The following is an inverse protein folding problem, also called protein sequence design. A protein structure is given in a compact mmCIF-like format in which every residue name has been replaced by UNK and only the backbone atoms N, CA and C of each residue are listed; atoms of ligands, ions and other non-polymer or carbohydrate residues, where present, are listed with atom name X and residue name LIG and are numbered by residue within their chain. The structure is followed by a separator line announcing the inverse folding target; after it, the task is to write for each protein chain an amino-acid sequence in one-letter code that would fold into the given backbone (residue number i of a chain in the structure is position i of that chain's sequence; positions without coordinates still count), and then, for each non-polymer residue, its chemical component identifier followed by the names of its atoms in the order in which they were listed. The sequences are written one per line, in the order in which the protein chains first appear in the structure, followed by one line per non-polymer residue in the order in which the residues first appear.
data_IF_219065617434
#
_entry.id   IF_219065617434
#
_cell.length_a   1.000
_cell.length_b   1.000
_cell.length_c   1.000
_cell.angle_alpha   90.00
_cell.angle_beta   90.00
_cell.angle_gamma   90.00
#
_symmetry.space_group_name_H-M   'P 1'
#
loop_
_entity.id
_entity.type
_entity.pdbx_description
1 polymer ?
#
# COMPACT_ATOMS: atom_id res chain seq x y z
N UNK A 1 14.30 18.55 -26.99
CA UNK A 1 13.97 19.27 -25.85
C UNK A 1 15.10 18.68 -25.28
N UNK A 2 16.45 19.45 -24.50
CA UNK A 2 18.05 18.67 -24.71
C UNK A 2 17.61 18.34 -23.19
N UNK A 3 18.02 17.23 -23.19
CA UNK A 3 18.70 16.44 -21.74
C UNK A 3 19.04 16.99 -20.03
N UNK A 4 18.06 17.66 -19.77
CA UNK A 4 17.93 18.01 -18.45
C UNK A 4 17.99 17.21 -16.89
N UNK A 5 16.95 16.20 -17.62
CA UNK A 5 16.45 15.17 -16.70
C UNK A 5 17.33 13.86 -16.32
N UNK A 6 18.43 13.77 -16.53
CA UNK A 6 19.11 13.11 -16.03
C UNK A 6 19.49 12.77 -15.17
N UNK A 7 19.53 11.58 -14.10
CA UNK A 7 19.56 11.15 -13.08
C UNK A 7 21.05 11.79 -12.23
N UNK A 8 22.29 11.70 -13.45
CA UNK A 8 23.17 12.05 -12.78
C UNK A 8 23.64 13.49 -13.17
N UNK A 9 22.95 13.95 -13.56
CA UNK A 9 22.92 15.80 -13.96
C UNK A 9 22.36 16.27 -12.63
N UNK A 10 21.17 15.69 -12.82
CA UNK A 10 20.20 16.26 -11.41
C UNK A 10 20.99 15.89 -10.07
N UNK A 11 21.62 14.46 -9.64
CA UNK A 11 22.80 14.34 -8.88
C UNK A 11 23.97 15.00 -8.78
N UNK A 12 24.24 15.52 -9.93
CA UNK A 12 25.79 16.26 -9.85
C UNK A 12 25.28 17.83 -9.39
N UNK A 13 24.27 18.38 -9.96
CA UNK A 13 23.59 19.37 -9.82
C UNK A 13 23.29 20.17 -8.34
N UNK A 14 22.72 18.76 -7.15
CA UNK A 14 22.61 19.47 -6.00
C UNK A 14 23.55 18.87 -5.22
N UNK A 15 24.94 18.01 -5.65
CA UNK A 15 26.42 17.90 -4.92
C UNK A 15 26.86 19.26 -5.00
N UNK A 16 26.99 19.88 -6.56
CA UNK A 16 27.78 21.43 -6.77
C UNK A 16 26.81 22.45 -5.68
N UNK A 17 25.69 22.47 -6.03
CA UNK A 17 25.09 23.57 -5.59
C UNK A 17 25.29 23.33 -3.60
N UNK A 18 24.89 22.32 -3.14
CA UNK A 18 24.81 22.47 -1.91
C UNK A 18 26.66 22.51 -1.46
N UNK A 19 27.74 22.09 -1.75
CA UNK A 19 28.96 21.69 -1.41
C UNK A 19 29.35 23.24 -1.86
N UNK A 20 28.76 24.21 -2.92
CA UNK A 20 29.13 25.40 -3.03
C UNK A 20 28.99 25.94 -1.99
N UNK A 21 27.18 25.94 -1.55
CA UNK A 21 27.24 26.94 -0.08
C UNK A 21 27.97 26.34 0.78
N UNK A 22 28.40 25.17 0.98
CA UNK A 22 29.21 25.33 2.18
C UNK A 22 30.37 25.65 2.23
N UNK A 23 31.15 25.45 0.87
CA UNK A 23 32.39 26.00 0.72
C UNK A 23 32.67 27.41 0.79
N UNK A 24 31.36 28.07 0.82
CA UNK A 24 31.37 29.65 0.46
C UNK A 24 31.05 29.98 2.18
N UNK A 25 30.33 29.25 3.03
CA UNK A 25 29.84 30.13 3.93
C UNK A 25 30.27 29.21 5.04
N UNK A 26 31.08 27.78 5.21
CA UNK A 26 31.73 27.08 6.07
C UNK A 26 32.98 26.71 6.09
N UNK A 27 33.86 27.17 5.40
CA UNK A 27 35.09 26.90 4.92
C UNK A 27 35.98 27.24 5.96
N UNK A 28 36.20 28.41 6.81
CA UNK A 28 36.64 28.94 7.77
C UNK A 28 36.47 28.09 9.02
N UNK A 29 34.94 27.70 9.59
CA UNK A 29 34.39 27.10 10.47
C UNK A 29 34.65 25.74 10.74
N UNK A 30 35.16 25.23 9.53
CA UNK A 30 35.10 23.36 9.10
C UNK A 30 36.79 23.24 9.40
N UNK A 31 37.60 24.07 9.00
CA UNK A 31 39.23 24.09 9.47
C UNK A 31 39.12 23.74 11.05
N UNK A 32 38.59 25.17 11.94
CA UNK A 32 38.78 25.01 13.08
C UNK A 32 38.30 23.86 13.93
N UNK A 33 37.17 23.60 13.42
CA UNK A 33 36.09 22.28 14.16
C UNK A 33 37.22 21.02 13.84
N UNK A 34 37.90 21.34 12.85
CA UNK A 34 38.88 20.04 12.54
C UNK A 34 39.58 20.03 13.57
N UNK A 35 40.68 21.21 13.71
CA UNK A 35 41.49 21.40 14.99
C UNK A 35 41.50 21.26 15.94
N UNK A 36 39.99 21.70 16.20
CA UNK A 36 39.26 21.44 17.80
C UNK A 36 39.15 20.40 18.15
N UNK A 37 38.94 19.67 17.23
CA UNK A 37 37.99 17.75 17.33
C UNK A 37 39.37 17.38 17.96
N UNK A 38 39.67 16.87 19.30
CA UNK A 38 40.69 16.11 19.81
C UNK A 38 39.88 14.64 19.90
N UNK A 39 38.80 14.66 19.72
CA UNK A 39 37.96 13.43 20.09
C UNK A 39 38.26 12.42 18.65
N UNK A 40 38.69 12.55 17.42
CA UNK A 40 38.34 12.48 16.16
C UNK A 40 36.80 11.79 16.09
N UNK A 41 36.18 12.43 16.38
CA UNK A 41 34.27 11.99 16.16
C UNK A 41 33.92 12.18 14.65
N UNK A 42 34.85 14.31 14.25
CA UNK A 42 34.56 14.88 13.10
C UNK A 42 35.58 13.63 12.56
N UNK A 43 36.50 13.29 12.39
CA UNK A 43 37.16 12.60 11.19
C UNK A 43 36.05 11.41 10.70
N UNK A 44 35.72 10.67 11.54
CA UNK A 44 34.98 9.53 11.36
C UNK A 44 33.64 10.08 10.80
N UNK A 45 33.06 10.91 10.59
CA UNK A 45 31.93 11.32 10.39
C UNK A 45 31.95 11.84 8.63
N UNK A 46 33.64 12.84 8.61
CA UNK A 46 33.87 12.83 7.34
C UNK A 46 34.22 11.90 6.47
N UNK A 47 34.81 10.68 7.02
CA UNK A 47 34.92 9.49 6.16
C UNK A 47 33.96 8.64 6.00
N UNK A 48 32.79 8.84 6.99
CA UNK A 48 31.48 7.88 6.41
C UNK A 48 30.85 9.00 5.29
N UNK A 49 30.93 10.28 5.83
CA UNK A 49 30.58 10.95 4.21
C UNK A 49 31.00 10.81 2.97
N UNK A 50 32.82 10.27 2.99
CA UNK A 50 32.73 10.28 1.77
C UNK A 50 32.30 8.94 1.59
N UNK A 51 32.57 8.03 1.98
CA UNK A 51 31.75 6.39 1.43
C UNK A 51 30.10 6.50 1.27
N UNK A 52 29.37 7.37 1.65
CA UNK A 52 27.82 7.96 1.58
C UNK A 52 27.84 8.69 -0.05
N UNK A 53 28.99 9.51 -0.17
CA UNK A 53 29.00 10.51 -1.53
C UNK A 53 29.77 9.04 -3.13
N UNK A 54 30.55 8.54 -2.84
CA UNK A 54 30.58 7.44 -3.35
C UNK A 54 29.75 6.07 -3.71
N UNK A 55 29.10 5.97 -2.39
CA UNK A 55 27.81 4.77 -2.71
C UNK A 55 27.06 5.56 -3.78
N UNK A 56 26.56 6.94 -2.94
CA UNK A 56 25.61 7.94 -4.21
C UNK A 56 25.87 7.93 -5.44
N UNK A 57 26.84 7.70 -5.57
CA UNK A 57 27.95 8.49 -7.31
C UNK A 57 27.56 6.97 -8.09
N UNK A 58 27.88 5.88 -7.60
CA UNK A 58 27.82 4.71 -8.01
C UNK A 58 25.95 4.19 -8.29
N UNK A 59 25.32 4.27 -7.41
CA UNK A 59 23.83 4.32 -7.93
C UNK A 59 23.60 5.38 -9.06
N UNK A 60 24.08 6.64 -8.22
CA UNK A 60 23.56 7.57 -10.16
C UNK A 60 23.92 7.07 -11.27
N UNK A 61 24.89 6.93 -11.19
CA UNK A 61 25.27 6.06 -12.16
C UNK A 61 25.00 4.99 -12.93
N UNK A 62 24.52 3.85 -12.21
CA UNK A 62 23.62 2.66 -12.21
C UNK A 62 22.47 3.28 -12.89
N UNK A 63 21.58 4.38 -12.67
CA UNK A 63 20.11 4.88 -13.00
C UNK A 63 20.35 5.51 -13.87
N UNK A 64 21.27 6.10 -14.27
CA UNK A 64 21.55 6.56 -15.42
C UNK A 64 21.72 5.53 -16.77
N UNK A 65 22.52 4.60 -16.65
CA UNK A 65 22.53 3.13 -17.34
C UNK A 65 21.06 3.02 -17.68
N UNK A 66 20.16 3.01 -16.95
CA UNK A 66 19.41 2.49 -16.67
C UNK A 66 18.03 2.80 -17.68
N UNK A 67 18.23 4.41 -17.09
CA UNK A 67 17.33 5.62 -17.93
C UNK A 67 17.99 5.58 -19.39
N UNK A 68 18.99 5.29 -19.94
CA UNK A 68 19.69 5.11 -21.13
C UNK A 68 19.06 4.16 -22.11
N UNK A 69 18.96 3.21 -21.23
CA UNK A 69 18.26 1.82 -21.76
C UNK A 69 16.61 1.89 -22.20
N UNK A 70 15.96 2.74 -20.64
CA UNK A 70 14.96 3.02 -21.38
C UNK A 70 14.18 3.68 -22.26
N UNK A 71 15.18 4.68 -22.91
CA UNK A 71 15.14 5.88 -24.16
C UNK A 71 15.68 4.80 -25.14
N UNK A 72 16.69 4.02 -25.27
CA UNK A 72 16.75 3.14 -26.51
C UNK A 72 15.27 2.22 -26.37
N UNK A 73 15.09 1.88 -25.45
CA UNK A 73 13.54 0.86 -25.75
C UNK A 73 12.74 1.51 -26.44
N UNK A 74 12.31 2.51 -26.11
CA UNK A 74 10.95 3.84 -26.01
C UNK A 74 11.23 4.42 -27.30
N UNK A 75 12.66 4.54 -28.70
CA UNK A 75 12.80 5.19 -29.98
C UNK A 75 13.52 3.78 -30.57
N UNK A 76 14.04 2.74 -30.53
CA UNK A 76 14.23 1.53 -31.55
C UNK A 76 13.73 0.21 -31.49
N UNK A 77 12.42 0.30 -30.27
CA UNK A 77 11.46 -0.54 -29.90
C UNK A 77 12.35 -1.82 -29.32
N UNK A 78 11.80 -3.25 -29.12
CA UNK A 78 11.55 -3.98 -28.61
C UNK A 78 13.27 -4.93 -29.49
N UNK A 79 12.91 -4.65 -30.50
CA UNK A 79 14.19 -5.70 -31.40
C UNK A 79 15.80 -5.17 -31.03
N UNK A 80 16.15 -3.89 -30.64
CA UNK A 80 17.62 -3.39 -29.98
C UNK A 80 17.56 -4.17 -28.11
N UNK A 81 17.03 -4.59 -27.96
CA UNK A 81 17.27 -5.62 -26.98
C UNK A 81 18.01 -6.58 -26.96
N UNK A 82 17.76 -7.69 -27.64
CA UNK A 82 18.69 -8.67 -28.52
C UNK A 82 20.13 -8.60 -28.47
N UNK A 83 20.65 -6.96 -28.32
CA UNK A 83 22.20 -6.73 -28.93
C UNK A 83 22.68 -6.23 -27.25
N UNK A 84 21.87 -5.81 -26.52
CA UNK A 84 22.26 -4.97 -25.11
C UNK A 84 22.04 -5.26 -24.38
N UNK A 85 23.07 -5.69 -23.52
CA UNK A 85 23.43 -6.02 -21.69
C UNK A 85 22.95 -4.83 -20.63
N UNK A 86 21.85 -5.10 -19.80
CA UNK A 86 21.44 -4.12 -19.05
C UNK A 86 20.24 -4.44 -18.21
N UNK A 87 19.90 -4.14 -17.11
CA UNK A 87 19.31 -4.74 -16.08
C UNK A 87 17.17 -4.59 -16.52
N UNK A 88 17.43 -3.34 -17.70
CA UNK A 88 15.87 -2.73 -18.09
C UNK A 88 15.67 -4.31 -19.23
N UNK A 89 16.67 -4.20 -20.15
CA UNK A 89 16.82 -4.89 -20.96
C UNK A 89 16.79 -6.66 -20.66
N UNK A 90 17.47 -7.49 -19.76
CA UNK A 90 17.24 -8.23 -18.64
C UNK A 90 15.65 -8.52 -18.27
N UNK A 91 15.03 -7.92 -17.43
CA UNK A 91 13.72 -7.74 -17.36
C UNK A 91 12.89 -7.86 -18.00
N UNK A 92 13.04 -7.05 -19.14
CA UNK A 92 11.39 -7.13 -20.27
C UNK A 92 11.81 -8.44 -21.33
N UNK A 93 13.46 -8.97 -20.93
CA UNK A 93 13.71 -10.52 -21.64
C UNK A 93 13.14 -11.33 -20.84
N UNK A 94 12.72 -11.49 -19.24
CA UNK A 94 12.24 -12.53 -18.52
C UNK A 94 10.65 -12.41 -18.33
N UNK A 95 10.32 -10.96 -18.84
CA UNK A 95 8.86 -10.80 -18.81
C UNK A 95 8.30 -11.81 -19.88
N UNK A 96 8.84 -11.24 -21.27
CA UNK A 96 8.61 -12.17 -22.38
C UNK A 96 8.88 -13.40 -22.43
N UNK A 97 10.18 -13.95 -21.87
CA UNK A 97 9.90 -15.37 -21.82
C UNK A 97 9.20 -16.12 -20.84
N UNK A 98 8.62 -15.23 -19.62
CA UNK A 98 7.84 -16.25 -18.88
C UNK A 98 6.14 -15.74 -19.50
N UNK A 99 6.16 -14.92 -20.58
CA UNK A 99 4.70 -14.71 -21.14
C UNK A 99 4.71 -15.38 -22.49
N UNK A 100 6.24 -15.95 -23.08
CA UNK A 100 5.85 -17.12 -23.89
C UNK A 100 5.73 -18.55 -23.78
N UNK A 101 5.86 -18.38 -21.99
CA UNK A 101 5.21 -19.81 -21.32
C UNK A 101 4.01 -19.91 -21.19
N UNK A 102 3.18 -19.27 -21.32
CA UNK A 102 1.89 -19.05 -21.28
C UNK A 102 1.79 -18.55 -18.92
N UNK A 103 3.00 -18.29 -18.67
CA UNK A 103 2.80 -17.93 -17.34
C UNK A 103 1.69 -16.33 -16.97
N UNK A 104 1.06 -16.16 -16.32
CA UNK A 104 0.49 -15.18 -16.10
C UNK A 104 1.09 -14.65 -15.24
N UNK A 105 2.47 -13.72 -15.74
CA UNK A 105 3.59 -13.05 -14.88
C UNK A 105 2.76 -11.78 -14.81
N UNK A 106 2.07 -10.82 -13.33
CA UNK A 106 1.84 -10.18 -12.87
C UNK A 106 3.04 -9.27 -13.49
N UNK A 107 2.85 -8.38 -13.84
CA UNK A 107 3.62 -7.29 -14.33
C UNK A 107 4.22 -6.08 -13.40
N UNK A 108 3.42 -6.03 -12.29
CA UNK A 108 3.29 -4.95 -11.21
C UNK A 108 3.99 -5.78 -9.87
N UNK A 109 4.28 -6.98 -9.97
CA UNK A 109 4.71 -7.47 -9.11
C UNK A 109 6.58 -7.51 -9.57
N UNK A 110 6.31 -7.67 -10.88
CA UNK A 110 8.39 -7.77 -11.74
C UNK A 110 8.85 -6.29 -11.61
N UNK A 111 7.79 -5.34 -11.66
CA UNK A 111 8.18 -3.98 -11.33
C UNK A 111 8.35 -3.41 -10.02
N UNK A 112 7.59 -3.84 -9.29
CA UNK A 112 7.83 -3.54 -7.75
C UNK A 112 8.67 -4.64 -7.69
N UNK A 113 9.65 -5.65 -7.93
CA UNK A 113 10.64 -6.48 -7.61
C UNK A 113 11.96 -5.31 -8.26
N UNK A 114 11.79 -4.70 -9.19
CA UNK A 114 12.76 -4.07 -9.44
C UNK A 114 13.01 -2.51 -8.47
N UNK A 115 11.83 -1.76 -8.24
CA UNK A 115 12.00 -0.99 -7.42
C UNK A 115 12.60 -1.19 -6.06
N UNK A 116 11.91 -2.66 -5.54
CA UNK A 116 12.31 -2.91 -4.00
C UNK A 116 13.94 -3.23 -4.16
N UNK A 117 14.86 -4.10 -5.47
CA UNK A 117 15.74 -3.39 -5.51
C UNK A 117 16.85 -2.83 -5.68
N UNK A 118 16.56 -1.55 -6.64
CA UNK A 118 17.03 -0.45 -6.51
C UNK A 118 17.08 0.69 -5.41
N UNK A 119 15.52 0.69 -4.41
CA UNK A 119 15.26 1.51 -3.67
C UNK A 119 16.22 1.02 -2.93
N UNK A 120 16.50 -0.76 -2.45
CA UNK A 120 17.48 -0.86 -0.96
C UNK A 120 18.67 -0.22 -1.13
N UNK A 121 19.66 -0.43 -2.27
CA UNK A 121 20.63 0.43 -2.23
C UNK A 121 20.72 2.18 -2.15
N UNK A 122 19.14 2.56 -2.58
CA UNK A 122 19.32 4.11 -2.47
C UNK A 122 19.13 4.21 -0.65
N UNK A 123 17.89 3.06 -0.20
CA UNK A 123 17.45 2.99 1.25
C UNK A 123 18.96 3.37 1.82
N UNK A 124 19.77 2.88 1.60
CA UNK A 124 21.38 2.38 2.55
C UNK A 124 21.89 3.68 2.66
N UNK A 125 21.85 4.51 1.57
CA UNK A 125 22.19 6.15 2.02
C UNK A 125 21.36 7.09 2.87
N UNK A 126 20.14 6.70 3.32
CA UNK A 126 19.81 7.13 3.88
C UNK A 126 19.59 6.66 5.48
N UNK A 127 20.30 5.56 5.38
CA UNK A 127 20.46 4.85 6.68
C UNK A 127 22.07 5.09 6.94
N UNK A 128 22.91 5.21 6.03
CA UNK A 128 24.32 6.38 6.45
C UNK A 128 24.21 7.63 6.88
N UNK A 129 23.16 8.22 6.39
CA UNK A 129 22.60 10.04 7.00
C UNK A 129 22.19 9.59 8.04
N UNK A 130 21.47 9.01 8.35
CA UNK A 130 21.22 8.65 9.97
C UNK A 130 22.15 8.70 11.12
N UNK A 131 23.20 7.81 10.41
CA UNK A 131 24.18 7.74 11.43
C UNK A 131 25.15 8.34 11.52
N UNK A 132 25.35 9.08 10.65
CA UNK A 132 26.13 10.57 10.53
C UNK A 132 25.53 11.26 11.58
N UNK A 133 24.37 11.54 11.59
CA UNK A 133 23.62 12.65 12.54
C UNK A 133 23.53 12.04 14.01
N UNK A 134 23.72 10.70 14.34
CA UNK A 134 23.84 9.74 15.65
C UNK A 134 24.95 10.01 16.01
N UNK A 135 26.34 10.08 14.91
CA UNK A 135 27.76 10.78 15.70
C UNK A 135 27.71 11.47 15.86
N UNK A 136 27.41 12.76 15.53
CA UNK A 136 27.40 14.31 15.81
C UNK A 136 26.48 14.20 16.51
N UNK A 137 25.31 13.50 17.38
CA UNK A 137 24.84 13.79 18.42
C UNK A 137 25.59 13.10 19.89
N UNK A 138 26.89 11.42 19.35
CA UNK A 138 27.23 11.07 20.29
C UNK A 138 28.46 12.05 20.55
N UNK A 139 29.10 12.72 19.46
CA UNK A 139 29.97 14.03 19.57
C UNK A 139 29.79 14.97 20.24
N UNK A 140 28.41 15.58 20.36
CA UNK A 140 28.04 16.37 22.05
C UNK A 140 27.75 15.41 23.38
N UNK A 141 27.56 14.09 23.74
CA UNK A 141 27.93 13.69 24.66
C UNK A 141 29.47 13.78 25.15
N UNK A 142 30.33 13.67 24.33
CA UNK A 142 31.72 13.64 24.60
C UNK A 142 32.12 15.06 24.82
N UNK A 143 31.78 15.92 24.04
CA UNK A 143 32.14 17.84 24.57
C UNK A 143 31.63 18.01 25.58
N UNK A 144 30.46 17.49 26.16
CA UNK A 144 30.02 17.93 27.75
C UNK A 144 30.59 17.05 28.23
N UNK A 145 30.83 16.00 28.02
CA UNK A 145 31.72 15.36 29.30
C UNK A 145 33.20 16.09 29.53
N UNK A 146 33.80 16.15 28.33
CA UNK A 146 35.17 17.02 28.34
C UNK A 146 34.86 18.60 29.06
N UNK A 147 33.57 19.21 28.98
CA UNK A 147 33.20 20.27 29.35
C UNK A 147 33.10 20.57 31.04
N UNK A 148 32.17 19.20 31.63
CA UNK A 148 32.56 19.22 32.81
C UNK A 148 33.57 18.75 33.55
N UNK A 149 34.75 18.28 32.91
CA UNK A 149 36.25 18.16 33.72
C UNK A 149 36.90 19.21 33.35
N UNK A 150 36.62 20.01 32.32
CA UNK A 150 37.37 21.15 32.66
C UNK A 150 36.17 22.10 33.81
N UNK A 151 35.55 21.88 33.75
CA UNK A 151 34.97 23.15 35.00
C UNK A 151 35.04 22.46 36.48
N UNK A 152 35.18 21.49 36.48
CA UNK A 152 35.79 20.13 37.80
C UNK A 152 37.37 20.47 38.14
N UNK A 153 38.16 20.65 37.01
CA UNK A 153 39.19 20.76 37.27
C UNK A 153 39.83 22.67 37.85
N UNK A 154 38.46 23.46 37.54
CA UNK A 154 38.19 24.51 37.44
C UNK A 154 37.85 25.06 39.00
N UNK A 155 36.92 23.97 39.64
CA UNK A 155 36.57 24.26 40.62
C UNK A 155 37.21 23.58 41.93
N UNK A 156 38.09 22.18 41.64
CA UNK A 156 39.40 21.72 42.20
C UNK A 156 40.49 22.88 42.16
N UNK A 157 40.70 23.68 41.48
CA UNK A 157 41.98 24.90 41.50
C UNK A 157 41.44 26.22 41.70
N UNK A 158 40.51 26.55 42.73
CA UNK A 158 40.37 27.53 43.44
C UNK A 158 40.65 27.69 44.37
N UNK A 159 41.92 28.26 44.80
CA UNK A 159 42.84 28.54 45.74
C UNK A 159 44.42 28.44 45.10
N UNK A 160 43.97 27.38 43.93
CA UNK A 160 45.55 27.22 42.96
C UNK A 160 46.04 28.14 42.00
N UNK A 161 47.15 28.00 41.48
CA UNK A 161 47.49 29.22 40.54
C UNK A 161 46.75 29.74 39.33
N UNK A 162 46.76 30.73 39.24
CA UNK A 162 46.35 31.53 37.84
C UNK A 162 45.95 30.91 36.78
N UNK A 163 47.06 29.60 36.45
CA UNK A 163 47.21 28.95 35.59
C UNK A 163 46.44 27.68 35.50
N UNK A 164 46.26 27.23 36.68
CA UNK A 164 45.62 26.28 36.93
C UNK A 164 43.79 26.46 36.32
N UNK A 165 43.40 27.33 36.46
CA UNK A 165 42.19 28.20 36.55
C UNK A 165 42.29 28.50 34.66
N UNK A 166 42.98 29.21 34.93
CA UNK A 166 42.89 28.90 32.71
C UNK A 166 42.68 28.27 32.07
N UNK A 167 43.72 27.22 32.74
CA UNK A 167 43.22 25.30 31.97
C UNK A 167 41.91 24.78 31.92
N UNK A 168 41.68 25.18 33.26
CA UNK A 168 40.41 24.19 33.44
C UNK A 168 39.06 25.57 32.64
N UNK A 169 39.27 26.42 32.47
CA UNK A 169 38.33 26.99 31.58
C UNK A 169 38.71 27.13 30.24
N UNK A 170 40.06 26.73 29.40
CA UNK A 170 39.61 26.70 28.30
C UNK A 170 39.57 25.16 27.96
N UNK A 171 39.92 24.11 28.79
CA UNK A 171 39.65 22.46 28.60
C UNK A 171 37.66 22.67 28.62
N UNK A 172 36.97 23.30 29.18
CA UNK A 172 35.77 23.99 29.18
C UNK A 172 35.08 24.37 28.03
N UNK A 173 35.67 25.75 27.83
CA UNK A 173 35.10 26.35 26.33
C UNK A 173 35.79 25.21 25.27
N UNK A 174 37.18 24.40 25.05
CA UNK A 174 37.44 22.91 23.85
C UNK A 174 36.15 22.22 23.79
N UNK A 175 35.86 21.88 25.17
CA UNK A 175 34.90 20.57 25.26
C UNK A 175 33.44 20.86 24.44
N UNK A 176 33.21 22.44 24.95
CA UNK A 176 31.94 22.64 24.30
C UNK A 176 31.94 22.67 22.83
N UNK A 177 33.24 23.58 22.25
CA UNK A 177 33.52 23.79 20.99
C UNK A 177 33.10 22.56 19.83
N UNK A 178 33.98 21.16 20.79
CA UNK A 178 33.79 19.85 19.90
C UNK A 178 32.28 19.82 19.80
N UNK A 179 31.63 19.64 20.94
CA UNK A 179 30.01 19.49 21.23
C UNK A 179 29.71 20.22 19.92
N UNK A 180 29.66 21.15 19.75
CA UNK A 180 29.35 22.18 18.68
C UNK A 180 29.62 21.43 17.07
N UNK A 181 30.62 21.52 16.93
CA UNK A 181 31.40 21.37 15.31
C UNK A 181 31.07 19.55 15.05
N UNK A 182 31.32 18.67 15.83
CA UNK A 182 30.41 17.18 16.28
C UNK A 182 28.94 17.04 15.36
N UNK A 183 28.39 18.12 16.23
CA UNK A 183 26.70 18.17 16.18
C UNK A 183 26.34 18.82 14.45
N UNK A 184 27.19 19.58 14.20
CA UNK A 184 26.86 20.72 12.66
C UNK A 184 27.52 19.78 11.85
N UNK A 185 28.50 18.93 11.65
CA UNK A 185 29.03 18.12 10.88
C UNK A 185 28.26 16.78 10.55
N UNK A 186 27.50 16.32 11.92
CA UNK A 186 26.51 15.11 11.76
C UNK A 186 25.24 15.77 10.75
N UNK A 187 25.00 16.90 12.13
CA UNK A 187 23.09 17.03 11.00
C UNK A 187 23.20 17.84 9.52
N UNK A 188 25.34 18.61 9.22
CA UNK A 188 25.49 19.06 7.58
C UNK A 188 25.32 18.22 6.48
N UNK A 189 26.41 16.92 7.10
CA UNK A 189 26.88 15.93 6.12
C UNK A 189 25.87 15.07 5.98
N UNK A 190 25.14 14.33 7.11
CA UNK A 190 24.70 13.70 6.75
C UNK A 190 22.88 14.00 6.97
N UNK A 191 22.26 14.83 7.64
CA UNK A 191 21.06 15.03 7.29
C UNK A 191 20.47 16.46 7.02
N UNK A 192 21.45 16.90 6.09
CA UNK A 192 21.13 17.89 4.92
C UNK A 192 21.63 16.64 3.24
N UNK A 193 22.83 17.09 3.39
CA UNK A 193 23.62 16.42 1.72
C UNK A 193 23.45 14.81 1.81
N UNK A 194 23.69 14.26 2.18
CA UNK A 194 23.11 12.91 1.57
C UNK A 194 21.48 12.28 1.76
N UNK A 195 20.84 13.12 2.86
CA UNK A 195 19.43 13.16 2.89
C UNK A 195 18.60 13.93 1.20
N UNK A 196 19.75 14.50 1.19
CA UNK A 196 18.95 15.41 -0.13
C UNK A 196 19.43 14.62 -1.72
N UNK A 197 20.33 13.57 -1.70
CA UNK A 197 20.81 13.06 -2.33
C UNK A 197 20.47 11.63 -2.42
N UNK A 198 20.04 10.93 -1.31
CA UNK A 198 19.24 9.86 -1.58
C UNK A 198 17.36 10.36 -2.10
N UNK A 199 17.29 11.44 -1.86
CA UNK A 199 15.74 11.89 -2.07
C UNK A 199 16.06 12.55 -3.41
N UNK A 200 16.79 12.93 -3.96
CA UNK A 200 17.09 13.18 -5.68
C UNK A 200 17.18 11.79 -6.39
N UNK A 201 17.79 10.65 -5.89
CA UNK A 201 17.94 9.39 -6.59
C UNK A 201 16.70 8.59 -6.38
N UNK A 202 15.63 8.66 -5.23
CA UNK A 202 14.48 7.96 -4.89
C UNK A 202 13.36 8.42 -5.83
N UNK A 203 13.77 10.19 -6.41
CA UNK A 203 12.41 10.73 -7.25
C UNK A 203 13.16 10.26 -8.77
N UNK A 204 14.14 9.82 -9.14
CA UNK A 204 14.79 9.69 -10.35
C UNK A 204 14.89 8.29 -10.23
N UNK A 205 14.62 7.42 -9.75
CA UNK A 205 13.92 5.67 -9.80
C UNK A 205 12.82 5.73 -10.03
N UNK A 206 12.04 6.62 -9.40
CA UNK A 206 10.21 6.58 -9.53
C UNK A 206 10.06 7.02 -10.83
N UNK A 207 10.73 7.79 -11.51
CA UNK A 207 10.10 8.44 -12.96
C UNK A 207 10.73 7.22 -13.84
N UNK A 208 12.04 6.32 -13.54
CA UNK A 208 12.17 5.04 -14.40
C UNK A 208 11.57 4.54 -14.55
N UNK A 209 10.67 4.08 -13.21
CA UNK A 209 9.23 2.75 -12.60
C UNK A 209 8.31 3.12 -13.90
N UNK A 210 8.20 4.72 -13.25
CA UNK A 210 6.83 5.02 -14.17
C UNK A 210 7.11 4.97 -15.73
N UNK A 211 8.01 5.62 -15.74
CA UNK A 211 8.50 5.30 -17.67
C UNK A 211 8.58 3.76 -18.18
N UNK A 212 9.06 2.86 -17.20
CA UNK A 212 9.16 1.39 -17.62
C UNK A 212 7.90 0.85 -17.79
N UNK A 213 6.82 1.12 -16.24
CA UNK A 213 5.21 0.57 -16.88
C UNK A 213 4.42 1.07 -17.73
N UNK A 214 4.91 2.27 -17.86
CA UNK A 214 4.27 2.65 -19.20
C UNK A 214 4.23 2.39 -20.40
N UNK A 215 5.99 2.07 -20.95
CA UNK A 215 6.38 1.23 -21.62
C UNK A 215 5.61 -0.27 -21.30
N UNK A 216 5.90 -1.18 -20.27
CA UNK A 216 5.53 -2.39 -20.67
C UNK A 216 3.55 -1.92 -20.85
N UNK A 217 2.94 -1.08 -20.60
CA UNK A 217 1.72 -0.88 -20.37
C UNK A 217 0.94 -0.81 -21.64
N UNK A 218 2.09 0.18 -22.55
CA UNK A 218 1.35 0.65 -24.17
C UNK A 218 2.47 -0.69 -24.87
N UNK A 219 2.86 -1.29 -25.30
CA UNK A 219 4.06 -2.26 -25.99
C UNK A 219 3.99 -3.69 -26.25
N UNK A 220 3.68 -3.58 -24.40
CA UNK A 220 3.30 -5.09 -24.39
C UNK A 220 1.62 -5.72 -23.66
N UNK A 221 1.09 -4.61 -23.40
CA UNK A 221 -0.35 -5.10 -23.19
C UNK A 221 -1.19 -5.03 -24.66
N UNK A 222 -0.83 -4.33 -25.44
CA UNK A 222 -1.69 -4.57 -27.07
C UNK A 222 -1.34 -5.48 -27.38
N UNK A 223 -0.40 -6.52 -27.19
CA UNK A 223 -0.21 -7.82 -27.29
C UNK A 223 -0.87 -9.14 -26.56
N UNK A 224 -1.89 -8.59 -26.16
CA UNK A 224 -2.38 -9.33 -24.94
C UNK A 224 -4.57 -9.17 -25.44
N UNK A 225 -4.52 -8.39 -25.89
CA UNK A 225 -5.83 -7.46 -26.19
C UNK A 225 -6.19 -9.07 -26.94
N UNK A 226 -5.98 -9.49 -27.93
CA UNK A 226 -6.48 -10.52 -28.88
C UNK A 226 -6.62 -11.83 -27.84
N UNK A 227 -6.16 -11.68 -26.86
CA UNK A 227 -6.71 -13.10 -26.07
C UNK A 227 -7.42 -12.45 -24.47
N UNK A 228 -7.74 -11.55 -24.16
CA UNK A 228 -8.29 -11.36 -23.46
C UNK A 228 -9.65 -10.85 -23.92
N UNK A 229 -9.50 -10.14 -25.29
CA UNK A 229 -10.95 -9.92 -25.76
C UNK A 229 -11.63 -11.51 -26.20
N UNK A 230 -10.80 -11.54 -26.69
CA UNK A 230 -11.58 -13.58 -27.15
C UNK A 230 -11.92 -14.41 -26.19
N UNK A 231 -11.29 -14.23 -24.77
CA UNK A 231 -11.83 -15.05 -23.65
C UNK A 231 -13.31 -14.37 -23.14
N UNK A 232 -12.88 -12.94 -22.71
CA UNK A 232 -14.08 -11.84 -22.36
C UNK A 232 -15.58 -12.07 -22.94
N UNK A 233 -15.35 -12.42 -25.15
CA UNK A 233 -15.99 -12.78 -25.87
C UNK A 233 -16.95 -13.84 -25.40
N UNK A 234 -16.01 -14.85 -25.86
CA UNK A 234 -16.26 -16.21 -25.20
C UNK A 234 -16.81 -16.29 -23.73
N UNK A 235 -16.79 -16.06 -22.72
CA UNK A 235 -17.27 -15.42 -21.93
C UNK A 235 -18.51 -14.77 -21.37
N UNK A 236 -19.09 -14.08 -22.21
CA UNK A 236 -20.08 -13.07 -22.58
C UNK A 236 -21.07 -13.99 -23.32
N UNK A 237 -20.49 -14.78 -24.49
CA UNK A 237 -21.13 -15.72 -25.51
C UNK A 237 -21.73 -16.76 -24.24
N UNK A 238 -21.14 -17.43 -23.36
CA UNK A 238 -21.42 -18.33 -22.56
C UNK A 238 -22.34 -17.90 -21.31
N UNK A 239 -22.38 -16.59 -20.95
CA UNK A 239 -23.23 -16.12 -19.82
C UNK A 239 -24.84 -15.60 -21.00
N UNK A 240 -24.90 -15.20 -22.08
CA UNK A 240 -25.66 -15.02 -22.95
C UNK A 240 -26.01 -16.07 -23.04
N UNK A 241 -25.89 -17.57 -23.01
CA UNK A 241 -26.61 -18.72 -23.23
C UNK A 241 -26.93 -19.22 -22.09
N UNK A 242 -26.24 -18.94 -20.65
CA UNK A 242 -26.75 -19.38 -19.60
C UNK A 242 -28.12 -18.37 -19.25
N UNK A 243 -28.06 -17.43 -19.44
CA UNK A 243 -29.29 -16.14 -19.35
C UNK A 243 -30.46 -17.02 -20.29
N UNK A 244 -30.50 -17.04 -21.72
CA UNK A 244 -31.43 -17.51 -22.42
C UNK A 244 -31.50 -18.99 -21.72
N UNK A 245 -30.78 -20.13 -21.39
CA UNK A 245 -31.33 -21.44 -20.44
C UNK A 245 -32.43 -21.26 -18.97
N UNK A 246 -31.63 -19.86 -18.65
CA UNK A 246 -32.36 -19.34 -17.57
C UNK A 246 -33.73 -19.04 -17.17
N UNK A 247 -33.88 -17.81 -18.83
CA UNK A 247 -35.48 -17.47 -19.22
C UNK A 247 -35.94 -18.90 -19.77
N UNK A 248 -35.35 -19.69 -19.90
CA UNK A 248 -36.42 -20.48 -20.64
C UNK A 248 -36.95 -21.53 -19.14
N UNK A 249 -36.04 -21.58 -18.44
CA UNK A 249 -36.41 -22.82 -17.13
C UNK A 249 -37.38 -21.54 -16.11
N UNK A 250 -37.26 -19.99 -16.85
CA UNK A 250 -38.38 -19.09 -15.66
C UNK A 250 -39.66 -19.30 -16.52
N UNK A 251 -39.84 -19.29 -17.73
CA UNK A 251 -40.85 -19.44 -18.77
C UNK A 251 -41.34 -20.59 -18.85
N UNK A 252 -40.60 -21.54 -18.40
CA UNK A 252 -41.56 -23.44 -18.05
C UNK A 252 -41.78 -23.16 -16.66
N UNK A 253 -41.33 -22.33 -15.48
CA UNK A 253 -41.65 -22.93 -14.27
C UNK A 253 -42.84 -21.66 -14.45
N UNK A 254 -42.67 -20.83 -14.72
CA UNK A 254 -43.64 -19.77 -14.51
C UNK A 254 -45.10 -20.64 -14.66
N UNK A 255 -45.00 -21.43 -16.05
CA UNK A 255 -46.47 -22.37 -16.59
C UNK A 255 -46.41 -23.59 -15.28
N UNK A 256 -45.65 -23.76 -15.09
CA UNK A 256 -45.63 -25.06 -13.91
C UNK A 256 -46.65 -24.47 -12.58
N UNK A 257 -46.10 -23.45 -12.31
CA UNK A 257 -46.96 -22.52 -11.18
C UNK A 257 -47.91 -22.18 -11.29
N UNK A 258 -48.49 -21.39 -12.71
CA UNK A 258 -49.92 -20.92 -12.96
C UNK A 258 -50.58 -22.21 -13.49
N UNK A 259 -50.36 -23.62 -13.65
CA UNK A 259 -51.06 -24.52 -13.57
C UNK A 259 -51.52 -25.35 -12.42
N UNK A 260 -50.15 -25.12 -11.58
CA UNK A 260 -50.48 -25.73 -10.17
C UNK A 260 -51.74 -24.75 -9.40
N UNK A 261 -51.94 -23.39 -9.81
CA UNK A 261 -52.82 -22.40 -9.28
C UNK A 261 -53.73 -22.88 -9.59
N UNK A 262 -54.22 -23.30 -10.94
CA UNK A 262 -55.32 -23.68 -11.15
C UNK A 262 -55.78 -24.83 -10.89
N UNK A 263 -55.08 -25.54 -10.67
CA UNK A 263 -55.70 -27.26 -9.80
C UNK A 263 -55.97 -26.90 -8.14
N UNK A 264 -54.94 -25.79 -7.61
CA UNK A 264 -54.92 -25.15 -6.24
C UNK A 264 -56.56 -24.14 -6.43
N UNK A 265 -56.96 -23.91 -7.23
CA UNK A 265 -58.21 -23.13 -6.78
C UNK A 265 -59.46 -24.00 -7.32
N UNK A 266 -59.18 -24.73 -8.09
CA UNK A 266 -60.17 -26.38 -8.49
C UNK A 266 -60.17 -26.70 -6.60
N UNK A 267 -59.10 -26.99 -5.94
CA UNK A 267 -59.46 -27.79 -5.25
C UNK A 267 -59.91 -26.74 -3.37
N UNK A 268 -59.28 -25.31 -3.89
CA UNK A 268 -60.55 -24.38 -2.90
C UNK A 268 -61.54 -24.32 -3.58
N UNK A 269 -62.21 -24.53 -4.56
CA UNK A 269 -63.57 -24.64 -5.16
C UNK A 269 -64.34 -26.06 -4.49
N UNK A 270 -63.55 -26.86 -4.70
CA UNK A 270 -64.32 -28.53 -4.21
C UNK A 270 -64.34 -28.28 -2.35
N UNK A 271 -63.64 -27.88 -1.60
CA UNK A 271 -63.36 -27.36 -0.29
C UNK A 271 -64.58 -26.41 0.04
N UNK A 272 -64.75 -25.61 -0.88
CA UNK A 272 -65.76 -24.73 -0.19
C UNK A 272 -67.43 -25.48 -0.59
N UNK A 273 -67.54 -26.48 -1.60
CA UNK A 273 -68.74 -27.07 -1.93
C UNK A 273 -68.81 -28.09 -0.53
N UNK A 274 -67.63 -28.86 -0.23
CA UNK A 274 -67.87 -29.57 0.66
C UNK A 274 -67.93 -29.21 2.57
N UNK A 275 -67.68 -27.44 2.32
CA UNK A 275 -67.51 -27.13 3.59
C UNK A 275 -69.62 -26.54 3.51
N UNK A 276 -69.61 -26.14 2.75
CA UNK A 276 -71.37 -26.22 2.22
C UNK A 276 -72.35 -27.45 2.07
N UNK A 277 -71.99 -28.11 2.18
CA UNK A 277 -72.72 -29.38 2.04
C UNK A 277 -72.41 -29.98 3.42
N UNK A 278 -71.55 -29.93 4.66
CA UNK A 278 -71.08 -29.97 5.77
C UNK A 278 -72.31 -29.13 6.76
N UNK A 279 -71.94 -28.00 5.88
CA UNK A 279 -72.80 -26.94 6.35
C UNK A 279 -74.35 -26.85 6.95
N UNK A 280 -74.95 -27.40 5.10
CA UNK A 280 -76.63 -27.63 5.07
C UNK A 280 -77.03 -29.16 5.70
N UNK A 281 -76.18 -29.94 6.29
CA UNK A 281 -75.74 -31.48 6.54
C UNK A 281 -76.17 -31.04 8.20
N UNK A 282 -75.52 -30.57 8.73
CA UNK A 282 -75.41 -29.68 10.08
C UNK A 282 -76.34 -28.93 10.44
N UNK A 283 -77.34 -28.14 9.43
CA UNK A 283 -78.66 -26.96 9.55
C UNK A 283 -79.33 -28.33 9.32
N UNK A 284 -79.90 -29.27 8.96
CA UNK A 284 -80.78 -30.12 8.80
C UNK A 284 -80.92 -31.07 9.72
N UNK A 285 -79.91 -31.44 10.09
CA UNK A 285 -79.35 -32.68 11.58
C UNK A 285 -79.98 -31.69 12.39
N UNK A 286 -79.85 -30.06 12.93
CA UNK A 286 -80.22 -29.22 13.62
C UNK A 286 -81.83 -29.04 13.47
N UNK A 287 -82.34 -28.88 12.39
CA UNK A 287 -83.70 -28.77 12.05
C UNK A 287 -84.32 -30.29 12.70
N UNK A 288 -83.78 -31.25 11.94
CA UNK A 288 -84.47 -32.35 12.30
C UNK A 288 -84.44 -32.68 14.18
N UNK A 289 -83.91 -32.40 14.76
CA UNK A 289 -83.57 -32.39 16.47
C UNK A 289 -84.68 -31.61 16.93
N UNK A 290 -84.54 -30.16 16.20
CA UNK A 290 -85.83 -29.30 17.02
C UNK A 290 -87.09 -29.86 16.46
N UNK A 291 -87.46 -30.60 15.06
CA UNK A 291 -88.37 -31.17 15.22
C UNK A 291 -89.14 -32.52 15.91
N UNK A 292 -88.01 -33.22 16.53
CA UNK A 292 -88.30 -34.05 16.47
C UNK A 292 -88.54 -33.87 18.82
N UNK A 293 -87.77 -32.62 19.17
CA UNK A 293 -87.63 -31.89 20.33
C UNK A 293 -89.22 -31.50 20.75
N UNK A 294 -89.76 -30.60 19.33
CA UNK A 294 -90.94 -30.20 19.39
C UNK A 294 -91.86 -31.08 19.69
N UNK A 295 -91.58 -32.65 18.45
CA UNK A 295 -92.96 -33.61 18.57
C UNK A 295 -92.83 -34.27 20.16
N UNK A 296 -91.87 -34.28 20.88
CA UNK A 296 -91.81 -34.59 21.85
C UNK A 296 -92.66 -33.79 23.44
N UNK A 297 -92.27 -32.74 22.99
CA UNK A 297 -92.81 -31.31 23.67
C UNK A 297 -94.28 -31.63 23.47
N UNK A 298 -95.20 -31.43 22.60
CA UNK A 298 -96.15 -31.90 22.06
C UNK A 298 -96.97 -32.80 22.80
N UNK A 299 -96.05 -34.10 22.72
CA UNK A 299 -96.83 -35.68 23.25
C UNK A 299 -96.66 -35.31 24.69
N UNK A 300 -95.04 -34.26 25.61
CA UNK A 300 -95.44 -33.87 27.02
C UNK A 300 -96.66 -33.35 27.15
N UNK A 301 -96.96 -32.38 26.96
CA UNK A 301 -98.64 -31.47 26.66
C UNK A 301 -99.52 -32.16 26.47
N UNK A 302 -100.06 -33.62 25.92
CA UNK A 302 -100.56 -34.17 25.59
C UNK A 302 -101.09 -35.16 26.40
N UNK A 303 -99.85 -35.62 27.46
CA UNK A 303 -100.33 -36.20 28.59
C UNK A 303 -100.07 -35.46 29.94
N UNK A 304 -100.00 -34.45 29.86
CA UNK A 304 -100.27 -33.59 30.89
C UNK A 304 -101.75 -32.73 31.36
N UNK A 305 -101.90 -32.48 29.72
CA UNK A 305 -103.47 -32.76 29.52
C UNK A 305 -104.43 -33.82 29.90
N UNK A 306 -104.55 -35.04 29.47
CA UNK A 306 -104.86 -36.17 30.20
C UNK A 306 -104.93 -36.14 31.60
N UNK A 307 -103.76 -35.84 32.34
CA UNK A 307 -103.97 -35.85 33.67
C UNK A 307 -104.72 -34.80 34.47
N UNK A 308 -105.27 -33.69 33.78
CA UNK A 308 -105.98 -32.61 34.49
C UNK A 308 -107.18 -32.45 34.01
N UNK A 309 -108.04 -33.64 33.44
CA UNK A 309 -109.75 -33.81 33.42
C UNK A 309 -109.85 -35.25 34.14
N UNK A 310 -109.11 -35.90 34.72
CA UNK A 310 -110.10 -36.70 35.86
C UNK A 310 -109.37 -36.18 37.26
N UNK A 311 -109.80 -34.77 37.45
CA UNK A 311 -110.36 -34.49 39.06
C UNK A 311 -111.13 -33.56 38.75
#
# INVERSE_FOLDING_TARGET
MKNINNPLTIWAMWVIVLLGIFLIFMKSFFIKGLETDESGISLVIILFFFIGIIASYIDARKLYEDEKHLILLESEGIQSISSISGRIPDLIKRIRAAHSKNHTVEVGTVIDSFDTYHGSSIRTLSVISTILVTFGLIGTMIGLISSISGLNDLVNSIGASQTDLMKGMQTTINGMGVAFYTTFFGAFFGGILLRMLSSSLLSSLSKISAGLQNYIALELYPATLPDHVALLKTEVEQLSKTWKEMSELIKASTITVNENLSVFNLSLKSADIQVQQFTQRVLQGNIDVMKTGLEQQSEKKSKSKQEGENS
#
